data_IF_472794342744
#
_entry.id   IF_472794342744
#
_cell.length_a   1.000
_cell.length_b   1.000
_cell.length_c   1.000
_cell.angle_alpha   90.00
_cell.angle_beta   90.00
_cell.angle_gamma   90.00
#
_symmetry.space_group_name_H-M   'P 1'
#
loop_
_entity.id
_entity.type
_entity.pdbx_description
1 polymer ?
#
# COMPACT_ATOMS: atom_id res chain seq x y z
N UNK A 1 -7.91 -38.82 51.11
CA UNK A 1 -8.76 -37.38 51.04
C UNK A 1 -7.79 -36.83 49.69
N UNK A 2 -8.66 -37.51 48.76
CA UNK A 2 -8.01 -37.44 47.41
C UNK A 2 -8.52 -35.74 47.08
N UNK A 3 -7.17 -35.26 46.98
CA UNK A 3 -7.47 -33.73 45.85
C UNK A 3 -8.18 -34.01 44.37
N UNK A 4 -9.74 -33.97 44.14
CA UNK A 4 -10.24 -33.32 43.45
C UNK A 4 -9.57 -32.24 42.62
N UNK A 5 -8.65 -32.42 41.31
CA UNK A 5 -7.63 -31.48 40.87
C UNK A 5 -9.07 -31.20 39.84
N UNK A 6 -9.79 -29.99 39.93
CA UNK A 6 -10.58 -29.25 39.12
C UNK A 6 -10.37 -29.01 37.44
N UNK A 7 -10.28 -30.20 36.63
CA UNK A 7 -9.81 -29.91 35.24
C UNK A 7 -10.82 -29.16 35.17
N UNK A 8 -10.19 -27.69 34.87
CA UNK A 8 -11.68 -26.89 34.12
C UNK A 8 -11.62 -27.85 32.42
N UNK A 9 -12.74 -28.11 32.16
CA UNK A 9 -12.50 -28.15 30.49
C UNK A 9 -11.72 -27.01 29.40
N UNK A 10 -10.81 -27.34 29.64
CA UNK A 10 -10.27 -26.55 28.29
C UNK A 10 -11.45 -26.43 27.01
N UNK A 11 -11.74 -25.02 27.00
CA UNK A 11 -12.27 -24.45 25.80
C UNK A 11 -11.19 -24.89 24.53
N UNK A 12 -11.00 -26.22 24.16
CA UNK A 12 -10.52 -26.66 23.06
C UNK A 12 -11.55 -26.60 21.88
N UNK A 13 -11.62 -25.93 20.76
CA UNK A 13 -12.08 -26.18 19.45
C UNK A 13 -12.95 -24.82 18.99
N UNK A 14 -12.83 -24.33 19.63
CA UNK A 14 -13.38 -22.68 18.94
C UNK A 14 -12.47 -21.91 18.39
N UNK A 15 -12.03 -21.87 17.39
CA UNK A 15 -11.43 -21.15 16.15
C UNK A 15 -10.99 -19.47 17.06
N UNK A 16 -10.07 -19.21 17.75
CA UNK A 16 -9.56 -17.88 18.40
C UNK A 16 -10.10 -16.54 17.50
N UNK A 17 -11.31 -16.06 17.30
CA UNK A 17 -11.68 -15.06 16.92
C UNK A 17 -11.48 -13.42 16.59
N UNK A 18 -10.25 -13.16 16.20
CA UNK A 18 -9.96 -11.59 16.69
C UNK A 18 -11.08 -10.59 16.05
N UNK A 19 -12.50 -10.26 16.81
CA UNK A 19 -13.89 -9.08 16.44
C UNK A 19 -12.98 -8.01 16.17
N UNK A 20 -13.60 -7.69 15.08
CA UNK A 20 -13.41 -6.23 14.48
C UNK A 20 -13.86 -5.13 14.97
N UNK A 21 -13.03 -4.31 15.02
CA UNK A 21 -13.06 -2.62 15.90
C UNK A 21 -13.94 -1.86 14.38
N UNK A 22 -15.05 -1.58 14.78
CA UNK A 22 -16.10 -0.38 13.74
C UNK A 22 -15.92 1.12 13.48
N UNK A 23 -14.50 1.01 14.54
CA UNK A 23 -14.30 2.49 14.33
C UNK A 23 -13.08 2.72 13.23
N UNK A 24 -12.45 1.47 13.04
CA UNK A 24 -11.73 1.42 12.26
C UNK A 24 -12.30 0.92 10.85
N UNK A 25 -13.03 0.63 10.91
CA UNK A 25 -13.81 0.49 9.19
C UNK A 25 -14.12 1.57 8.87
N UNK A 26 -14.83 2.56 9.54
CA UNK A 26 -15.21 3.60 9.18
C UNK A 26 -14.22 4.69 8.88
N UNK A 27 -13.10 4.37 9.92
CA UNK A 27 -11.97 5.16 9.05
C UNK A 27 -11.34 4.79 8.06
N UNK A 28 -11.23 3.25 7.71
CA UNK A 28 -10.90 3.16 6.80
C UNK A 28 -11.73 2.94 5.01
N UNK A 29 -12.72 3.26 5.55
CA UNK A 29 -13.85 3.65 4.22
C UNK A 29 -13.72 5.46 3.90
N UNK A 30 -13.79 6.09 5.20
CA UNK A 30 -13.39 7.78 4.93
C UNK A 30 -12.05 7.46 4.09
N UNK A 31 -10.69 6.94 4.50
CA UNK A 31 -9.69 6.95 3.59
C UNK A 31 -9.61 6.67 2.22
N UNK A 32 -10.12 5.46 2.27
CA UNK A 32 -11.04 4.73 0.81
C UNK A 32 -11.82 6.12 0.05
N UNK A 33 -12.35 6.95 0.40
CA UNK A 33 -13.40 7.43 -0.17
C UNK A 33 -12.60 9.11 -0.23
N UNK A 34 -11.96 9.01 0.50
CA UNK A 34 -10.83 10.58 0.25
C UNK A 34 -9.63 10.13 -1.13
N UNK A 35 -9.07 8.77 -0.82
CA UNK A 35 -8.44 8.24 -1.62
C UNK A 35 -8.99 8.18 -3.10
N UNK A 36 -9.98 7.94 -2.99
CA UNK A 36 -10.93 7.82 -4.56
C UNK A 36 -11.21 8.88 -5.45
N UNK A 37 -11.50 10.01 -4.42
CA UNK A 37 -11.76 11.23 -4.45
C UNK A 37 -10.53 11.98 -4.94
N UNK A 38 -9.47 11.25 -4.02
CA UNK A 38 -7.79 12.50 -4.68
C UNK A 38 -7.77 12.03 -5.80
N UNK A 39 -8.23 10.40 -6.66
CA UNK A 39 -7.71 9.86 -7.40
C UNK A 39 -8.26 10.75 -9.17
N UNK A 40 -9.33 10.85 -8.86
CA UNK A 40 -10.31 11.63 -9.55
C UNK A 40 -10.19 13.37 -9.73
N UNK A 41 -9.85 13.97 -8.67
CA UNK A 41 -9.10 15.18 -8.76
C UNK A 41 -7.87 15.24 -9.72
N UNK A 42 -6.90 14.26 -9.13
CA UNK A 42 -5.76 14.40 -9.68
C UNK A 42 -5.73 14.24 -11.37
N UNK A 43 -6.60 13.20 -11.59
CA UNK A 43 -6.88 13.09 -13.16
C UNK A 43 -7.83 13.77 -13.89
N UNK A 44 -8.75 14.67 -13.58
CA UNK A 44 -9.68 16.02 -13.92
C UNK A 44 -8.00 17.23 -13.95
N UNK A 45 -7.64 17.23 -12.59
CA UNK A 45 -6.53 18.16 -13.17
C UNK A 45 -5.40 17.95 -13.82
N UNK A 46 -5.13 16.93 -13.87
CA UNK A 46 -4.28 16.45 -15.24
C UNK A 46 -4.97 16.42 -16.82
N UNK A 47 -5.92 16.31 -16.65
CA UNK A 47 -7.07 16.78 -17.98
C UNK A 47 -6.78 17.91 -18.28
N UNK A 48 -7.05 19.12 -17.09
CA UNK A 48 -7.43 20.49 -17.59
C UNK A 48 -5.87 20.79 -18.03
N UNK A 49 -4.89 20.49 -17.30
CA UNK A 49 -3.44 21.06 -17.64
C UNK A 49 -3.31 20.17 -18.99
N UNK A 50 -3.22 19.16 -19.45
CA UNK A 50 -3.07 18.62 -20.45
C UNK A 50 -3.65 19.74 -22.03
N UNK A 51 -5.19 19.78 -21.67
CA UNK A 51 -6.04 20.81 -22.58
C UNK A 51 -4.82 22.38 -22.42
N UNK A 52 -4.59 22.81 -21.76
CA UNK A 52 -3.73 23.94 -21.36
C UNK A 52 -2.13 23.91 -21.77
N UNK A 53 -1.85 22.69 -21.56
CA UNK A 53 -0.79 22.40 -22.62
C UNK A 53 -0.76 22.18 -24.32
N UNK A 54 -1.59 21.67 -24.26
CA UNK A 54 -2.00 21.04 -25.63
C UNK A 54 -1.93 22.88 -26.98
N UNK A 55 -2.47 23.26 -26.38
CA UNK A 55 -2.84 24.95 -26.88
C UNK A 55 -1.33 25.78 -26.49
N UNK A 56 -0.82 25.52 -25.91
CA UNK A 56 0.76 26.24 -25.46
C UNK A 56 1.65 26.03 -26.45
N UNK A 57 1.60 24.33 -26.95
CA UNK A 57 2.32 23.06 -27.76
C UNK A 57 2.25 23.66 -29.16
N UNK A 58 0.97 24.40 -29.42
CA UNK A 58 1.19 24.80 -30.94
C UNK A 58 1.75 26.41 -30.90
N UNK A 59 1.88 27.09 -30.05
CA UNK A 59 2.70 28.26 -30.17
C UNK A 59 4.51 28.14 -29.52
N UNK A 60 4.81 27.65 -28.07
CA UNK A 60 5.59 27.34 -27.95
C UNK A 60 6.46 26.20 -27.09
N UNK A 61 6.79 24.99 -28.17
CA UNK A 61 7.11 23.43 -27.94
C UNK A 61 7.66 23.77 -26.88
N UNK A 62 8.56 24.05 -26.55
CA UNK A 62 10.27 24.17 -25.59
C UNK A 62 9.20 24.64 -24.25
N UNK A 63 8.15 25.24 -23.87
CA UNK A 63 7.75 25.94 -22.57
C UNK A 63 6.91 24.71 -22.43
N UNK A 64 6.11 24.09 -23.24
CA UNK A 64 5.22 23.01 -23.10
C UNK A 64 5.83 21.56 -22.41
N UNK A 65 7.22 21.30 -23.30
CA UNK A 65 7.81 20.16 -22.41
C UNK A 65 8.61 20.60 -20.89
N UNK A 66 8.87 21.77 -20.77
CA UNK A 66 9.48 21.52 -19.47
C UNK A 66 8.31 21.71 -18.51
N UNK A 67 7.52 22.31 -18.43
CA UNK A 67 5.87 21.97 -17.80
C UNK A 67 5.52 20.77 -17.79
N UNK A 68 5.99 20.20 -18.32
CA UNK A 68 5.14 18.58 -18.75
C UNK A 68 5.90 17.85 -17.89
N UNK A 69 7.44 18.06 -18.21
CA UNK A 69 8.25 17.31 -17.12
C UNK A 69 8.15 17.23 -15.99
N UNK A 70 8.20 19.13 -15.21
CA UNK A 70 7.77 19.28 -13.99
C UNK A 70 6.43 18.84 -13.08
N UNK A 71 5.16 18.65 -14.11
CA UNK A 71 4.45 17.37 -13.35
C UNK A 71 4.85 16.17 -13.23
N UNK A 72 5.28 15.41 -14.44
CA UNK A 72 5.27 14.13 -14.20
C UNK A 72 6.67 13.82 -12.81
N UNK A 73 7.88 15.40 -12.85
CA UNK A 73 8.70 14.70 -11.55
C UNK A 73 7.85 14.75 -10.69
N UNK A 74 6.93 15.53 -10.17
CA UNK A 74 5.99 15.65 -8.84
C UNK A 74 5.00 14.66 -8.82
N UNK A 75 4.65 14.06 -9.93
CA UNK A 75 3.68 13.18 -9.86
C UNK A 75 4.57 11.77 -9.26
N UNK A 76 5.62 11.59 -10.08
CA UNK A 76 6.43 10.25 -9.81
C UNK A 76 6.86 9.80 -8.61
N UNK A 77 7.60 11.77 -7.64
CA UNK A 77 8.08 11.71 -6.24
C UNK A 77 6.55 11.43 -5.36
N UNK A 78 5.86 11.55 -5.77
CA UNK A 78 4.71 11.04 -4.82
C UNK A 78 4.28 9.72 -5.02
N UNK A 79 3.88 9.24 -6.48
CA UNK A 79 3.91 7.58 -6.18
C UNK A 79 5.03 7.10 -5.60
N UNK A 80 6.29 7.54 -5.89
CA UNK A 80 7.50 6.80 -4.97
C UNK A 80 7.60 6.82 -4.11
N UNK A 81 7.11 8.13 -2.70
CA UNK A 81 6.92 7.97 -1.68
C UNK A 81 5.92 7.11 -1.09
N UNK A 82 4.62 6.94 -1.69
CA UNK A 82 3.60 6.04 -1.48
C UNK A 82 4.19 4.43 -1.62
N UNK A 83 4.73 4.24 -2.79
CA UNK A 83 5.08 2.60 -2.72
C UNK A 83 5.98 1.97 -1.93
N UNK A 84 6.92 3.22 -1.69
CA UNK A 84 7.75 3.19 -0.50
C UNK A 84 7.08 3.21 1.48
N UNK A 85 5.98 3.80 1.36
CA UNK A 85 5.35 3.52 2.38
C UNK A 85 4.62 2.83 2.56
N UNK A 86 3.99 1.28 1.42
CA UNK A 86 3.19 0.45 1.32
C UNK A 86 4.21 -0.59 1.82
N UNK A 87 5.48 -0.46 0.95
CA UNK A 87 6.17 -1.55 1.12
C UNK A 87 6.83 -1.50 2.44
N UNK A 88 7.49 -0.87 3.40
CA UNK A 88 7.23 -0.50 4.66
C UNK A 88 6.44 -1.08 6.12
N UNK A 89 5.22 -0.25 5.20
CA UNK A 89 3.85 -0.99 5.98
C UNK A 89 3.28 -2.47 5.60
N UNK A 90 3.68 -3.29 4.53
CA UNK A 90 3.88 -4.68 4.36
C UNK A 90 4.93 -5.55 4.68
N UNK A 91 6.35 -4.91 4.51
CA UNK A 91 7.38 -5.10 5.41
C UNK A 91 7.20 -5.46 6.64
N UNK A 92 7.22 -4.48 7.83
CA UNK A 92 6.57 -4.77 9.11
C UNK A 92 5.28 -5.81 9.32
N UNK A 93 4.54 -5.49 8.84
CA UNK A 93 3.07 -7.00 8.62
C UNK A 93 3.51 -8.03 8.75
N UNK A 94 4.45 -8.26 8.03
CA UNK A 94 5.15 -9.79 7.57
C UNK A 94 6.33 -9.89 8.94
N UNK A 95 6.87 -8.61 9.26
CA UNK A 95 7.71 -8.81 10.19
C UNK A 95 7.21 -9.39 11.14
N UNK A 96 6.03 -8.75 12.04
CA UNK A 96 5.52 -9.17 13.03
C UNK A 96 4.84 -10.31 12.73
N UNK A 97 4.41 -10.67 11.96
CA UNK A 97 3.73 -12.17 11.58
C UNK A 97 4.48 -13.47 11.33
N UNK A 98 5.81 -13.41 11.24
CA UNK A 98 6.98 -13.88 11.03
C UNK A 98 7.28 -14.41 12.70
N UNK A 99 7.57 -13.12 13.33
CA UNK A 99 8.39 -13.05 14.93
C UNK A 99 6.91 -13.56 15.44
N UNK A 100 5.78 -13.87 15.36
CA UNK A 100 4.52 -13.66 16.21
C UNK A 100 4.04 -15.34 16.00
N UNK A 101 4.64 -15.93 14.92
CA UNK A 101 3.92 -17.16 14.03
C UNK A 101 2.19 -17.24 14.12
N UNK A 102 1.61 -16.08 14.11
CA UNK A 102 0.34 -16.04 13.85
C UNK A 102 -0.24 -14.63 12.95
N UNK A 103 -1.22 -14.77 12.77
CA UNK A 103 -1.87 -13.68 11.96
C UNK A 103 -3.39 -13.59 12.22
N UNK A 104 -4.04 -12.78 12.63
CA UNK A 104 -3.35 -11.15 12.78
C UNK A 104 -2.21 -11.20 13.67
N UNK A 105 -1.28 -10.17 14.07
CA UNK A 105 -0.30 -10.30 14.72
C UNK A 105 -0.98 -10.25 16.07
N UNK A 106 -0.43 -10.25 17.33
CA UNK A 106 -1.08 -9.85 18.32
C UNK A 106 -1.28 -8.63 19.04
N UNK A 107 -2.41 -7.73 19.10
CA UNK A 107 -2.35 -6.42 19.84
C UNK A 107 -3.18 -5.85 18.13
N UNK A 108 -3.14 -6.54 16.91
CA UNK A 108 -3.73 -6.04 15.49
C UNK A 108 -5.05 -5.86 15.66
N UNK A 109 -5.65 -4.44 15.59
CA UNK A 109 -7.08 -4.18 15.14
C UNK A 109 -7.51 -4.47 14.18
N UNK A 110 -8.46 -5.74 13.69
CA UNK A 110 -8.90 -5.86 12.53
C UNK A 110 -10.36 -5.21 11.91
N UNK A 111 -10.27 -5.28 10.68
CA UNK A 111 -11.39 -4.37 9.94
C UNK A 111 -12.92 -5.81 9.78
N UNK A 112 -12.27 -6.67 9.64
CA UNK A 112 -13.41 -8.11 9.96
C UNK A 112 -12.80 -8.67 10.42
N UNK A 113 -13.92 -9.77 11.08
CA UNK A 113 -13.79 -10.66 12.24
C UNK A 113 -12.88 -11.63 11.38
N UNK A 114 -11.35 -11.58 12.28
CA UNK A 114 -10.67 -12.44 11.33
C UNK A 114 -10.24 -13.74 12.47
N UNK A 115 -10.58 -14.82 11.70
CA UNK A 115 -9.96 -15.95 12.74
C UNK A 115 -8.22 -16.63 12.88
N UNK A 116 -7.83 -16.20 13.93
CA UNK A 116 -6.55 -16.47 14.24
C UNK A 116 -5.78 -17.72 14.05
N UNK A 117 -5.46 -17.48 13.05
CA UNK A 117 -4.06 -18.46 12.25
C UNK A 117 -2.87 -18.68 12.65
N UNK A 118 -2.35 -19.86 13.02
CA UNK A 118 -1.40 -20.16 13.65
C UNK A 118 -0.41 -21.23 12.58
N UNK A 119 0.94 -21.07 13.18
CA UNK A 119 1.91 -22.15 12.18
C UNK A 119 2.13 -21.86 10.97
N UNK A 120 2.20 -23.17 9.94
CA UNK A 120 2.31 -22.47 8.22
C UNK A 120 1.52 -21.76 7.81
N UNK A 121 0.00 -21.58 7.94
CA UNK A 121 -1.05 -20.99 7.66
C UNK A 121 -0.67 -19.50 7.43
N UNK A 122 -0.10 -18.95 9.13
CA UNK A 122 0.19 -18.02 9.35
C UNK A 122 1.87 -17.53 8.62
N UNK A 123 2.58 -18.70 8.41
CA UNK A 123 4.02 -18.08 7.81
C UNK A 123 3.27 -17.87 6.35
N UNK A 124 2.73 -18.59 5.59
CA UNK A 124 2.19 -18.08 4.17
C UNK A 124 1.83 -17.02 3.93
N UNK A 125 0.93 -16.43 5.09
CA UNK A 125 0.74 -15.18 4.71
C UNK A 125 1.52 -14.02 4.75
N UNK A 126 2.78 -14.21 5.64
CA UNK A 126 3.48 -13.42 6.23
C UNK A 126 4.65 -13.36 5.18
N UNK A 127 5.10 -14.55 4.29
CA UNK A 127 5.48 -14.35 2.82
C UNK A 127 5.00 -14.16 2.09
N UNK A 128 3.34 -13.73 1.71
CA UNK A 128 2.89 -13.16 0.85
C UNK A 128 2.96 -11.63 0.74
N UNK A 129 2.77 -11.42 2.33
CA UNK A 129 2.58 -10.00 2.61
C UNK A 129 4.45 -9.22 2.29
N UNK A 130 5.30 -10.14 2.69
CA UNK A 130 6.70 -9.82 2.09
C UNK A 130 6.96 -9.73 0.22
N UNK A 131 6.33 -10.76 0.10
CA UNK A 131 6.38 -10.54 -1.47
C UNK A 131 5.98 -9.32 -2.16
N UNK A 132 4.59 -9.11 -1.38
CA UNK A 132 4.11 -7.84 -1.80
C UNK A 132 4.68 -6.38 -1.23
N UNK A 133 5.28 -6.40 -0.54
CA UNK A 133 6.52 -5.27 -0.36
C UNK A 133 7.38 -5.08 -1.09
N UNK A 134 7.86 -6.46 -1.58
CA UNK A 134 9.13 -6.87 -2.47
C UNK A 134 8.72 -6.24 -3.80
N UNK A 135 7.46 -6.61 -4.44
CA UNK A 135 6.61 -6.39 -4.98
C UNK A 135 6.68 -4.68 -5.78
N UNK A 136 6.20 -3.78 -4.43
CA UNK A 136 5.87 -2.69 -4.34
C UNK A 136 7.49 -1.86 -4.52
N UNK A 137 8.29 -2.03 -3.85
CA UNK A 137 9.78 -1.49 -4.12
C UNK A 137 10.26 -1.92 -5.62
N UNK A 138 9.86 -3.04 -5.99
CA UNK A 138 10.44 -3.50 -7.51
C UNK A 138 9.69 -2.57 -8.44
N UNK A 139 8.31 -2.59 -8.31
CA UNK A 139 7.50 -1.53 -9.25
C UNK A 139 8.06 0.16 -9.20
N UNK A 140 8.27 0.56 -7.80
CA UNK A 140 8.87 1.44 -7.61
C UNK A 140 10.11 2.21 -7.85
N UNK A 141 10.63 1.13 -7.91
CA UNK A 141 12.47 1.41 -8.71
C UNK A 141 12.69 0.94 -10.35
N UNK A 142 11.87 0.27 -10.20
CA UNK A 142 11.83 0.06 -12.27
C UNK A 142 10.87 1.07 -12.60
N UNK A 143 9.56 1.49 -12.40
CA UNK A 143 8.99 2.67 -12.70
C UNK A 143 9.97 4.06 -12.79
N UNK A 144 10.63 4.48 -11.49
CA UNK A 144 11.71 5.38 -11.22
C UNK A 144 12.88 5.67 -12.41
N UNK A 145 13.16 4.57 -12.58
CA UNK A 145 14.15 4.29 -13.60
C UNK A 145 14.26 4.29 -14.80
N UNK A 146 12.95 3.67 -15.48
CA UNK A 146 11.97 3.94 -16.89
C UNK A 146 11.56 5.92 -16.89
N UNK A 147 11.07 6.05 -15.89
CA UNK A 147 10.95 7.60 -16.16
C UNK A 147 12.13 8.97 -16.20
N UNK A 148 13.45 8.47 -15.12
CA UNK A 148 14.23 8.60 -15.42
C UNK A 148 15.34 8.42 -17.08
N UNK A 149 15.57 7.14 -17.45
CA UNK A 149 16.06 7.31 -18.53
C UNK A 149 14.79 7.80 -19.98
N UNK A 150 13.68 8.00 -19.90
CA UNK A 150 12.68 8.55 -20.31
C UNK A 150 13.32 10.45 -20.74
N UNK A 151 13.40 10.95 -19.48
CA UNK A 151 13.70 12.15 -19.09
C UNK A 151 15.00 12.44 -19.79
N UNK A 152 16.16 11.66 -19.59
CA UNK A 152 17.43 11.44 -19.98
C UNK A 152 17.61 11.64 -21.58
N UNK A 153 16.51 10.81 -22.07
CA UNK A 153 16.68 10.32 -23.68
C UNK A 153 16.18 11.70 -24.43
N UNK A 154 15.03 12.50 -23.95
CA UNK A 154 14.48 13.57 -24.15
C UNK A 154 15.32 14.50 -24.10
N UNK A 155 15.86 14.96 -23.36
CA UNK A 155 17.52 15.72 -23.22
C UNK A 155 18.66 15.36 -24.34
N UNK A 156 18.72 14.08 -24.53
CA UNK A 156 19.83 14.18 -25.17
C UNK A 156 19.28 13.90 -27.14
N UNK A 157 18.27 13.83 -27.02
CA UNK A 157 17.73 13.27 -28.21
C UNK A 157 17.44 15.57 -28.95
N UNK A 158 17.94 16.17 -28.22
CA UNK A 158 18.12 17.83 -28.95
C UNK A 158 19.41 17.87 -29.26
#
# INVERSE_FOLDING_TARGET
MDSQSVERPGNQGQPEVVRADPRLRRRAVLLVCLLALSGLAILWLLQARLGAIRELAETDLDRAISRAVGLIRVIASIAALSFLGMAVWFGRLSWQIQSTGQYPPPGTKVIRDTLVRTGHRARRLGNLAMASAMFFVAIGTVGMWYMYSLAVAVLEGR
#
